data_IF_435533452041
#
_entry.id   IF_435533452041
#
_cell.length_a   1.000
_cell.length_b   1.000
_cell.length_c   1.000
_cell.angle_alpha   90.00
_cell.angle_beta   90.00
_cell.angle_gamma   90.00
#
_symmetry.space_group_name_H-M   'P 1'
#
loop_
_entity.id
_entity.type
_entity.pdbx_description
1 polymer ?
#
# COMPACT_ATOMS: atom_id res chain seq x y z
N UNK A 1 8.22 -12.35 2.91
CA UNK A 1 6.89 -11.51 3.07
C UNK A 1 6.13 -12.50 3.22
N UNK A 2 5.11 -12.48 4.56
CA UNK A 2 4.41 -13.55 4.51
C UNK A 2 2.40 -13.30 3.81
N UNK A 3 2.70 -13.67 3.07
CA UNK A 3 0.96 -13.36 2.44
C UNK A 3 0.14 -14.22 2.96
N UNK A 4 -1.37 -13.04 3.32
CA UNK A 4 -2.55 -13.61 3.80
C UNK A 4 -3.36 -13.24 2.45
N UNK A 5 -4.86 -13.75 3.01
CA UNK A 5 -5.89 -13.44 2.52
C UNK A 5 -7.11 -12.38 3.02
N UNK A 6 -7.59 -11.90 2.50
CA UNK A 6 -8.18 -10.45 2.92
C UNK A 6 -8.65 -10.04 2.01
N UNK A 7 -9.99 -9.15 2.35
CA UNK A 7 -10.67 -8.44 1.73
C UNK A 7 -11.40 -6.96 2.73
N UNK A 8 -11.49 -5.75 2.19
CA UNK A 8 -12.01 -4.56 3.19
C UNK A 8 -12.47 -3.30 1.66
N UNK A 9 -13.21 -2.85 2.69
CA UNK A 9 -14.75 -2.23 1.75
C UNK A 9 -14.49 -0.62 2.25
N UNK A 10 -14.80 0.32 0.98
CA UNK A 10 -15.37 1.72 1.50
C UNK A 10 -15.96 2.04 1.22
N UNK A 11 -17.47 2.86 1.71
CA UNK A 11 -18.55 3.95 1.16
C UNK A 11 -18.04 4.77 0.94
N UNK A 12 -18.34 5.30 -0.12
CA UNK A 12 -17.88 7.19 -0.23
C UNK A 12 -19.39 7.76 -0.23
N UNK A 13 -19.59 8.94 0.42
CA UNK A 13 -20.70 9.71 0.10
C UNK A 13 -19.98 10.87 -0.18
N UNK A 14 -20.97 11.59 -0.78
CA UNK A 14 -20.48 13.15 -1.30
C UNK A 14 -20.77 13.91 0.15
N UNK A 15 -19.66 14.78 0.28
CA UNK A 15 -19.46 15.76 1.01
C UNK A 15 -19.57 17.15 0.32
N UNK A 16 -20.24 18.34 0.89
CA UNK A 16 -20.49 19.58 1.06
C UNK A 16 -18.92 20.55 1.31
N UNK A 17 -18.82 20.55 2.01
CA UNK A 17 -17.75 21.11 2.94
C UNK A 17 -16.11 20.51 1.91
N UNK A 18 -15.71 21.16 1.20
CA UNK A 18 -14.36 21.22 0.36
C UNK A 18 -13.02 21.46 1.21
N UNK A 19 -13.16 21.69 2.60
CA UNK A 19 -11.77 21.05 3.85
C UNK A 19 -12.44 19.60 4.10
N UNK A 20 -12.96 18.81 3.88
CA UNK A 20 -13.23 17.81 4.26
C UNK A 20 -13.14 16.58 3.24
N UNK A 21 -13.29 15.20 3.72
CA UNK A 21 -12.63 14.32 3.23
C UNK A 21 -11.74 13.84 1.69
N UNK A 22 -11.74 13.24 0.95
CA UNK A 22 -10.67 13.33 0.11
C UNK A 22 -10.30 14.76 -0.39
N UNK A 23 -9.31 15.20 0.02
CA UNK A 23 -8.13 16.20 -0.35
C UNK A 23 -7.36 16.30 -1.56
N UNK A 24 -6.81 15.20 -2.07
CA UNK A 24 -6.41 15.05 -3.47
C UNK A 24 -5.81 13.32 -3.08
N UNK A 25 -5.67 12.75 -4.66
CA UNK A 25 -4.95 11.72 -4.56
C UNK A 25 -3.99 11.83 -5.76
N UNK A 26 -2.89 10.91 -5.40
CA UNK A 26 -1.33 11.38 -6.21
C UNK A 26 -0.99 9.36 -6.47
N UNK A 27 -1.45 9.27 -8.06
CA UNK A 27 -0.93 7.90 -8.20
C UNK A 27 0.23 7.97 -9.49
N UNK A 28 0.80 7.01 -9.65
CA UNK A 28 2.05 6.42 -10.44
C UNK A 28 2.57 5.61 -11.03
N UNK A 29 3.01 5.24 -11.87
CA UNK A 29 3.48 3.53 -12.62
C UNK A 29 4.46 3.72 -13.13
N UNK A 30 5.70 2.34 -12.64
CA UNK A 30 6.78 2.35 -13.49
C UNK A 30 6.99 0.85 -14.06
N UNK A 31 6.46 0.98 -15.35
CA UNK A 31 6.48 -0.65 -15.78
C UNK A 31 7.96 -1.36 -16.37
N UNK A 32 9.10 -0.65 -16.17
CA UNK A 32 10.50 -1.08 -16.71
C UNK A 32 10.91 -1.94 -15.68
N UNK A 33 9.87 -2.13 -14.16
CA UNK A 33 10.44 -3.44 -13.21
C UNK A 33 9.65 -3.80 -13.08
N UNK A 34 8.64 -4.27 -14.18
CA UNK A 34 7.39 -5.08 -13.56
C UNK A 34 7.46 -6.13 -12.89
N UNK A 35 8.73 -7.40 -13.75
CA UNK A 35 8.76 -8.47 -13.62
C UNK A 35 9.46 -8.58 -11.79
N UNK A 36 9.98 -7.69 -11.44
CA UNK A 36 11.34 -7.57 -10.23
C UNK A 36 9.59 -8.03 -9.00
N UNK A 37 8.88 -7.94 -9.08
CA UNK A 37 7.88 -8.91 -8.13
C UNK A 37 5.99 -9.25 -9.02
N UNK A 38 6.42 -10.26 -9.19
CA UNK A 38 5.37 -10.23 -10.37
C UNK A 38 4.89 -11.71 -10.43
N UNK A 39 3.76 -12.36 -10.82
CA UNK A 39 3.55 -13.84 -10.76
C UNK A 39 3.69 -14.20 -12.30
N UNK A 40 4.45 -14.68 -12.93
CA UNK A 40 4.91 -14.99 -14.59
C UNK A 40 3.68 -15.44 -15.49
N UNK A 41 3.57 -16.91 -14.27
CA UNK A 41 1.79 -17.41 -14.89
C UNK A 41 1.09 -17.55 -14.16
N UNK A 42 -0.23 -17.96 -14.11
CA UNK A 42 -1.10 -18.26 -15.85
C UNK A 42 -1.11 -16.49 -16.15
N UNK A 43 -1.20 -16.18 -17.36
CA UNK A 43 -1.08 -14.68 -18.13
C UNK A 43 -0.99 -14.63 -19.92
N UNK A 44 -1.61 -14.01 -20.34
CA UNK A 44 -1.50 -13.57 -21.66
C UNK A 44 -0.11 -13.02 -22.21
N UNK A 45 0.30 -14.15 -22.94
CA UNK A 45 1.55 -13.43 -23.77
C UNK A 45 3.10 -14.29 -22.75
N UNK A 46 2.48 -15.50 -21.66
CA UNK A 46 3.01 -16.37 -21.23
C UNK A 46 2.77 -17.55 -21.45
N UNK A 47 2.32 -18.09 -20.46
CA UNK A 47 1.53 -19.76 -20.53
C UNK A 47 0.25 -19.69 -19.74
N UNK A 48 -1.00 -20.54 -20.27
CA UNK A 48 -2.04 -20.15 -19.79
C UNK A 48 -1.97 -21.40 -18.90
N UNK A 49 -3.03 -21.77 -18.07
CA UNK A 49 -3.57 -22.69 -16.84
C UNK A 49 -3.31 -23.90 -18.00
N UNK A 50 -4.03 -24.37 -19.22
CA UNK A 50 -4.10 -25.74 -20.18
C UNK A 50 -2.74 -26.00 -19.75
N UNK A 51 -1.64 -24.87 -20.77
CA UNK A 51 -0.23 -25.43 -21.24
C UNK A 51 0.99 -25.99 -19.56
N UNK A 52 0.14 -25.33 -18.13
CA UNK A 52 0.91 -25.94 -17.22
C UNK A 52 0.43 -27.02 -16.95
N UNK A 53 -0.34 -27.10 -17.29
CA UNK A 53 -1.47 -28.40 -16.85
C UNK A 53 -0.97 -29.91 -17.53
N UNK A 54 -0.56 -29.39 -19.19
CA UNK A 54 -0.52 -30.34 -20.47
C UNK A 54 1.17 -30.38 -20.03
N UNK A 55 2.17 -29.97 -19.29
CA UNK A 55 3.55 -29.83 -19.74
C UNK A 55 3.74 -30.99 -18.06
N UNK A 56 2.85 -30.58 -16.75
CA UNK A 56 2.93 -31.10 -15.72
C UNK A 56 4.27 -31.36 -15.21
N UNK A 57 4.78 -30.31 -15.07
CA UNK A 57 6.26 -29.87 -14.66
C UNK A 57 6.54 -29.93 -13.37
N UNK A 58 6.57 -31.29 -12.75
CA UNK A 58 6.59 -30.73 -11.01
C UNK A 58 8.10 -29.59 -10.40
N UNK A 59 9.15 -29.44 -11.31
CA UNK A 59 9.52 -28.29 -11.04
C UNK A 59 9.65 -26.81 -11.19
N UNK A 60 8.11 -26.18 -12.07
CA UNK A 60 7.34 -25.15 -12.54
C UNK A 60 6.88 -24.26 -11.14
N UNK A 61 7.66 -23.21 -11.73
CA UNK A 61 7.90 -22.45 -10.32
C UNK A 61 6.77 -21.15 -11.05
N UNK A 62 6.90 -21.30 -12.21
CA UNK A 62 6.40 -19.33 -12.86
C UNK A 62 4.94 -19.50 -12.40
N UNK A 63 4.00 -20.35 -11.87
CA UNK A 63 2.78 -20.24 -11.33
C UNK A 63 2.74 -19.29 -9.68
N UNK A 64 4.08 -19.49 -8.71
CA UNK A 64 4.22 -18.72 -7.64
C UNK A 64 4.27 -17.44 -7.60
N UNK A 65 4.25 -16.64 -6.75
CA UNK A 65 4.66 -14.83 -7.02
C UNK A 65 6.20 -14.96 -6.88
N UNK A 66 7.13 -14.40 -7.56
CA UNK A 66 8.68 -14.25 -8.00
C UNK A 66 8.45 -12.93 -6.88
N UNK A 67 9.54 -12.61 -6.52
CA UNK A 67 9.93 -11.10 -5.84
C UNK A 67 11.61 -10.94 -5.62
N UNK A 68 12.09 -9.86 -6.28
CA UNK A 68 13.29 -9.32 -6.00
C UNK A 68 13.41 -8.60 -4.56
N UNK A 69 13.40 -9.21 -3.35
CA UNK A 69 12.84 -8.41 -1.86
C UNK A 69 13.91 -7.30 -1.89
N UNK A 70 15.11 -7.06 -2.30
CA UNK A 70 16.38 -6.28 -1.83
C UNK A 70 15.61 -4.89 -2.58
N UNK A 71 15.37 -5.28 -4.21
CA UNK A 71 14.96 -4.35 -5.47
C UNK A 71 13.84 -3.65 -5.23
N UNK A 72 12.52 -4.39 -4.80
CA UNK A 72 11.82 -3.92 -4.18
C UNK A 72 11.60 -3.17 -2.86
N UNK A 73 12.30 -3.62 -1.83
CA UNK A 73 12.28 -2.63 -0.54
C UNK A 73 12.96 -1.36 -1.11
N UNK A 74 14.27 -1.37 -1.64
CA UNK A 74 14.73 -0.02 -1.94
C UNK A 74 13.96 1.01 -2.75
N UNK A 75 13.07 0.21 -3.84
CA UNK A 75 12.00 1.33 -4.59
C UNK A 75 10.51 1.81 -3.62
N UNK A 76 10.37 0.81 -2.75
CA UNK A 76 9.01 1.08 -1.89
C UNK A 76 9.62 2.11 -0.99
N UNK A 77 10.53 1.99 -0.27
CA UNK A 77 11.11 3.13 0.53
C UNK A 77 10.71 4.54 -0.09
N UNK A 78 11.73 4.66 -1.07
CA UNK A 78 11.67 5.76 -1.89
C UNK A 78 10.43 6.63 -2.45
N UNK A 79 9.49 5.88 -3.27
CA UNK A 79 8.16 5.95 -3.67
C UNK A 79 7.39 6.57 -2.95
N UNK A 80 7.77 5.97 -1.30
CA UNK A 80 6.71 5.64 -0.58
C UNK A 80 6.63 7.45 -0.02
N UNK A 81 8.28 7.49 -0.21
CA UNK A 81 8.52 8.91 0.65
C UNK A 81 7.96 10.09 -0.18
N UNK A 82 7.90 9.73 -1.76
CA UNK A 82 7.69 10.71 -2.47
C UNK A 82 6.61 11.33 -2.54
N UNK A 83 5.27 9.81 -2.65
CA UNK A 83 4.11 10.32 -2.64
C UNK A 83 3.65 11.03 -1.65
N UNK A 84 3.91 10.62 -0.45
CA UNK A 84 3.57 10.82 0.89
C UNK A 84 3.90 12.57 0.85
N UNK A 85 4.96 13.07 0.61
CA UNK A 85 5.69 14.29 0.25
C UNK A 85 4.48 14.84 -0.81
N UNK A 86 4.54 14.29 -1.72
CA UNK A 86 3.79 15.45 -2.87
C UNK A 86 1.70 15.24 -2.60
N UNK A 87 1.15 14.37 -1.62
CA UNK A 87 0.27 14.72 -0.78
C UNK A 87 -0.26 16.09 -0.18
N UNK A 88 1.37 15.67 0.66
CA UNK A 88 0.85 16.61 1.90
C UNK A 88 1.45 18.39 0.75
N UNK A 89 2.58 18.29 0.26
CA UNK A 89 3.00 19.70 -0.67
C UNK A 89 1.73 20.06 -1.50
N UNK A 90 0.95 19.24 -2.51
CA UNK A 90 -0.50 19.92 -2.45
C UNK A 90 -1.46 20.06 -2.21
N UNK A 91 -1.30 20.15 -1.05
CA UNK A 91 -2.45 20.43 0.06
C UNK A 91 -2.14 21.76 1.09
N UNK A 92 -1.16 22.03 0.91
CA UNK A 92 0.20 22.79 1.46
C UNK A 92 0.18 22.43 3.30
N UNK A 93 0.18 21.17 3.58
CA UNK A 93 0.31 20.42 4.82
C UNK A 93 1.56 20.05 5.41
N UNK A 94 1.84 19.92 6.31
CA UNK A 94 3.48 19.61 6.83
C UNK A 94 3.58 18.11 7.45
N UNK A 95 4.05 17.67 7.66
CA UNK A 95 4.33 16.32 8.17
C UNK A 95 3.70 15.91 9.87
N UNK A 96 4.22 16.98 10.43
CA UNK A 96 3.98 17.16 11.59
C UNK A 96 2.21 17.18 11.93
N UNK A 97 1.73 17.79 10.63
CA UNK A 97 0.02 17.74 10.85
C UNK A 97 -0.96 16.70 10.81
N UNK A 98 0.52 15.37 10.26
CA UNK A 98 -0.31 13.82 9.66
C UNK A 98 -1.00 13.65 11.35
N UNK A 99 -2.24 13.00 11.89
CA UNK A 99 -2.67 12.41 12.72
C UNK A 99 -2.76 11.04 12.51
N UNK A 100 -2.84 10.32 11.77
CA UNK A 100 -2.32 8.93 11.23
C UNK A 100 -1.72 8.39 9.50
N UNK A 101 -0.79 8.09 9.60
CA UNK A 101 -0.64 7.09 8.38
C UNK A 101 -0.84 6.09 8.58
N UNK A 102 -1.71 5.27 7.83
CA UNK A 102 -1.95 3.74 6.87
C UNK A 102 -1.41 3.17 5.99
N UNK A 103 -0.10 2.73 6.22
CA UNK A 103 0.79 2.40 4.69
C UNK A 103 0.17 1.04 4.46
N UNK A 104 0.68 0.45 3.05
CA UNK A 104 0.25 -1.05 2.46
C UNK A 104 1.41 -2.08 3.60
N UNK A 105 0.18 -3.05 3.73
CA UNK A 105 0.98 -3.81 5.24
C UNK A 105 2.10 -4.92 4.27
N UNK A 106 3.14 -4.60 3.56
CA UNK A 106 3.84 -5.33 2.84
C UNK A 106 5.29 -5.99 3.50
N UNK A 107 5.46 -5.11 4.64
CA UNK A 107 6.33 -5.42 5.05
C UNK A 107 6.80 -4.15 6.57
N UNK A 108 6.64 -4.89 8.07
CA UNK A 108 7.18 -3.79 8.91
C UNK A 108 8.16 -2.86 8.90
N UNK A 109 9.05 -3.01 8.22
CA UNK A 109 10.66 -2.70 8.10
C UNK A 109 10.29 -1.58 7.15
N UNK A 110 9.46 -1.62 5.98
CA UNK A 110 9.14 -0.35 5.28
C UNK A 110 8.66 0.82 6.33
N UNK A 111 7.08 0.07 6.98
CA UNK A 111 6.50 1.09 7.20
C UNK A 111 7.79 2.11 8.63
N UNK A 112 8.11 0.93 9.28
CA UNK A 112 9.19 1.93 10.57
C UNK A 112 10.41 2.57 10.05
N UNK A 113 10.69 2.38 7.82
CA UNK A 113 11.37 3.25 7.76
C UNK A 113 11.02 4.39 7.18
N UNK A 114 9.22 4.64 6.91
CA UNK A 114 8.77 6.11 6.60
C UNK A 114 8.44 6.32 7.83
N UNK A 115 8.46 6.11 9.09
CA UNK A 115 7.77 6.29 10.31
C UNK A 115 9.04 7.12 10.90
N UNK A 116 10.29 6.38 10.77
CA UNK A 116 11.57 7.09 11.08
C UNK A 116 11.99 8.73 10.43
N UNK A 117 11.82 8.20 8.94
CA UNK A 117 11.98 9.37 8.38
C UNK A 117 10.45 10.39 8.26
N UNK A 118 9.71 10.01 8.60
CA UNK A 118 8.93 11.12 8.94
C UNK A 118 9.17 11.78 10.35
N UNK A 119 9.06 10.97 10.99
CA UNK A 119 9.86 11.50 12.74
C UNK A 119 8.23 11.70 13.21
N UNK A 120 7.34 11.04 12.92
CA UNK A 120 6.07 10.39 13.09
C UNK A 120 6.17 9.12 14.45
N UNK A 121 5.23 9.18 15.59
CA UNK A 121 5.49 8.49 16.73
C UNK A 121 5.12 7.15 16.83
N UNK A 122 4.58 6.01 17.52
CA UNK A 122 4.25 4.89 17.73
C UNK A 122 2.26 5.23 17.32
N UNK A 123 1.74 6.22 17.59
CA UNK A 123 0.25 6.18 17.67
C UNK A 123 -0.20 7.02 16.20
N UNK A 124 1.09 7.99 15.39
CA UNK A 124 0.60 8.31 14.00
C UNK A 124 0.69 7.20 13.06
N UNK A 125 1.51 5.69 13.43
CA UNK A 125 1.59 4.84 12.06
C UNK A 125 0.44 3.73 12.97
N UNK A 126 -0.27 3.10 12.03
CA UNK A 126 -1.38 2.07 12.22
C UNK A 126 -0.71 0.49 11.15
N UNK A 127 -0.09 -0.02 11.95
CA UNK A 127 0.30 -1.57 11.28
C UNK A 127 -0.45 -2.78 12.30
N UNK A 128 -0.87 -3.62 11.39
CA UNK A 128 -1.72 -4.38 11.73
C UNK A 128 -1.44 -5.85 10.99
N UNK A 129 0.20 -5.79 10.37
CA UNK A 129 0.41 -6.96 9.41
C UNK A 129 0.54 -7.68 10.27
N UNK A 130 1.08 -8.21 11.77
CA UNK A 130 1.59 -9.25 12.63
C UNK A 130 0.67 -9.80 12.77
N UNK A 131 -0.92 -9.39 12.39
CA UNK A 131 -2.21 -10.55 12.60
C UNK A 131 -2.64 -10.88 11.13
N UNK A 132 -2.41 -10.30 10.25
CA UNK A 132 -3.12 -10.84 8.82
C UNK A 132 -1.84 -11.09 8.53
N UNK A 133 -0.49 -10.79 7.78
CA UNK A 133 0.47 -10.88 6.64
C UNK A 133 0.14 -9.83 5.93
N UNK A 134 0.73 -9.86 4.76
CA UNK A 134 0.27 -8.69 3.33
C UNK A 134 -0.89 -9.25 2.64
N UNK A 135 -1.97 -8.68 2.58
CA UNK A 135 -2.98 -9.03 2.17
C UNK A 135 -3.55 -8.38 0.84
N UNK A 136 -2.61 -7.64 0.10
CA UNK A 136 -2.56 -6.76 -0.67
C UNK A 136 -3.21 -5.43 -0.97
N UNK A 137 -4.00 -5.51 -1.76
CA UNK A 137 -4.70 -4.43 -1.94
C UNK A 137 -5.86 -4.13 -0.70
N UNK A 138 -6.21 -5.25 -0.20
CA UNK A 138 -6.90 -5.37 1.06
C UNK A 138 -6.43 -4.85 2.31
N UNK A 139 -5.10 -4.29 2.07
CA UNK A 139 -4.09 -4.12 3.77
C UNK A 139 -4.57 -2.89 4.21
N UNK A 140 -4.73 -1.92 3.64
CA UNK A 140 -5.40 -0.52 3.77
C UNK A 140 -6.17 -0.56 4.29
N UNK A 141 -7.62 -0.84 3.60
CA UNK A 141 -9.05 -0.74 3.87
C UNK A 141 -9.32 -1.63 5.85
N UNK A 142 -8.76 -2.80 5.11
CA UNK A 142 -8.63 -3.11 6.96
C UNK A 142 -7.72 -2.81 8.23
N UNK A 143 -6.52 -2.08 7.54
CA UNK A 143 -6.03 -1.56 8.84
C UNK A 143 -6.57 -0.44 8.94
N UNK A 144 -7.08 0.53 8.18
CA UNK A 144 -7.75 1.79 8.28
C UNK A 144 -9.15 1.68 8.84
N UNK A 145 -10.03 0.67 8.85
CA UNK A 145 -11.05 -0.36 9.69
C UNK A 145 -10.93 -0.32 10.98
N UNK A 146 -9.60 -0.86 11.00
CA UNK A 146 -9.24 -1.24 12.98
C UNK A 146 -8.85 0.19 13.29
N UNK A 147 -8.36 0.60 12.47
CA UNK A 147 -7.98 2.21 13.18
C UNK A 147 -8.83 3.12 13.65
N UNK A 148 -9.65 3.03 12.79
CA UNK A 148 -11.16 4.13 13.49
C UNK A 148 -11.74 3.04 14.32
N UNK A 149 -11.52 2.21 14.49
CA UNK A 149 -13.04 1.32 15.54
C UNK A 149 -12.22 1.31 16.67
N UNK A 150 -11.14 1.65 16.81
CA UNK A 150 -9.99 1.41 17.93
C UNK A 150 -9.99 3.22 18.36
N UNK A 151 -10.97 4.38 18.00
CA UNK A 151 -11.06 5.51 18.38
C UNK A 151 -9.27 6.17 17.46
N UNK A 152 -8.25 5.40 17.03
CA UNK A 152 -7.19 6.27 17.06
C UNK A 152 -7.32 7.14 15.68
N UNK A 153 -8.69 7.11 15.23
CA UNK A 153 -9.42 8.30 14.04
C UNK A 153 -10.35 9.02 14.35
N UNK A 154 -10.31 10.22 14.51
CA UNK A 154 -11.73 11.07 15.27
C UNK A 154 -11.62 12.36 13.72
N UNK A 155 -13.30 12.97 14.05
CA UNK A 155 -13.48 13.76 13.14
C UNK A 155 -12.53 15.07 12.69
N UNK A 156 -12.01 15.48 11.95
CA UNK A 156 -11.06 16.23 11.99
C UNK A 156 -9.24 16.15 11.71
N UNK A 157 -9.42 14.70 12.09
CA UNK A 157 -8.04 14.41 11.77
C UNK A 157 -7.13 14.23 10.55
N UNK A 158 -6.06 14.63 10.11
CA UNK A 158 -5.35 14.36 8.69
C UNK A 158 -4.93 12.67 8.39
N UNK A 159 -5.40 11.86 8.06
CA UNK A 159 -5.38 10.40 7.65
C UNK A 159 -4.53 10.42 6.28
N UNK A 160 -3.38 10.25 6.15
CA UNK A 160 -2.63 9.50 5.08
C UNK A 160 -2.42 7.87 4.58
N UNK A 161 -3.12 7.62 3.74
CA UNK A 161 -3.14 6.33 2.98
C UNK A 161 -1.93 6.43 2.26
N UNK A 162 -1.02 5.54 2.08
CA UNK A 162 -0.15 5.19 1.37
C UNK A 162 0.37 3.80 0.72
N UNK A 163 0.51 3.39 -0.54
CA UNK A 163 0.81 2.17 -1.39
C UNK A 163 1.94 2.50 -1.98
N UNK A 164 2.92 0.80 -2.08
CA UNK A 164 3.45 0.50 -3.29
C UNK A 164 3.16 -0.85 -3.78
N UNK A 165 3.37 -1.10 -4.85
CA UNK A 165 3.11 -2.74 -5.06
C UNK A 165 3.87 -2.73 -6.62
N UNK A 166 3.10 -4.18 -6.92
CA UNK A 166 3.60 -4.69 -8.53
C UNK A 166 3.82 -3.98 -9.29
N UNK A 167 4.38 -3.84 -10.47
CA UNK A 167 3.98 -2.90 -11.82
C UNK A 167 5.35 -2.31 -12.03
N UNK A 168 6.10 -1.74 -11.40
CA UNK A 168 5.57 -0.97 -9.91
C UNK A 168 4.15 -0.46 -10.35
N UNK A 169 3.62 0.02 -9.34
CA UNK A 169 2.50 0.79 -8.80
C UNK A 169 2.42 1.54 -7.67
N UNK A 170 2.25 2.82 -7.53
CA UNK A 170 2.80 3.37 -6.25
C UNK A 170 1.40 5.18 -6.05
N UNK A 171 0.83 5.18 -4.70
CA UNK A 171 -0.10 6.18 -4.72
C UNK A 171 -0.06 6.42 -2.87
N UNK A 172 -1.05 7.84 -2.74
CA UNK A 172 -1.33 8.11 -1.62
C UNK A 172 -2.36 9.03 -1.83
N UNK A 173 -3.68 8.89 -0.60
CA UNK A 173 -4.16 9.53 -0.91
C UNK A 173 -4.75 10.46 0.79
N UNK A 174 -4.41 11.91 0.28
CA UNK A 174 -4.53 12.72 2.04
C UNK A 174 -5.99 13.45 1.80
N UNK A 175 -6.47 12.35 3.18
CA UNK A 175 -8.02 12.68 3.83
C UNK A 175 -7.79 13.37 5.15
N UNK A 176 -8.70 14.45 5.07
CA UNK A 176 -9.60 15.29 6.23
C UNK A 176 -10.76 14.54 6.65
N UNK A 177 -10.66 13.09 8.28
CA UNK A 177 -11.45 12.36 8.07
C UNK A 177 -12.19 13.28 8.91
#
# INVERSE_FOLDING_TARGET
VIFGDGAGAAILTREEDPKKGILSTHLHSEGQHAEELSLLAPGIGHRWVTDILEDNDPDDVSYYPYMNGQFVFKNAVVRFSEVIKEGLKKNNLKVDEIDMLIPHQANLRISQFIQRKFGLSDDQVYNNIMKYGNTTAASIPIALTEAWEKGKIKEGDLVVLAAFGSGFTWGSVIIRW
#
